data_IF_806610994068
#
_entry.id   IF_806610994068
#
_cell.length_a   1.000
_cell.length_b   1.000
_cell.length_c   1.000
_cell.angle_alpha   90.00
_cell.angle_beta   90.00
_cell.angle_gamma   90.00
#
_symmetry.space_group_name_H-M   'P 1'
#
loop_
_entity.id
_entity.type
_entity.pdbx_description
1 polymer ?
#
# COMPACT_ATOMS: atom_id res chain seq x y z
N UNK A 1 21.07 21.34 47.91
CA UNK A 1 20.85 20.75 47.97
C UNK A 1 20.98 20.24 46.55
N UNK A 2 20.61 20.53 46.84
CA UNK A 2 20.10 20.45 46.00
C UNK A 2 20.50 19.85 45.23
N UNK A 3 20.12 20.25 45.29
CA UNK A 3 20.17 20.16 44.18
C UNK A 3 20.24 19.24 43.23
N UNK A 4 19.84 19.24 42.82
CA UNK A 4 20.02 19.04 42.74
C UNK A 4 19.50 18.17 42.54
N UNK A 5 19.70 18.04 42.07
CA UNK A 5 19.29 17.81 41.13
C UNK A 5 19.36 17.93 40.77
N UNK A 6 19.06 17.42 40.77
CA UNK A 6 18.57 17.32 40.05
C UNK A 6 18.88 16.55 38.96
N UNK A 7 18.25 16.75 38.94
CA UNK A 7 18.10 17.10 38.31
C UNK A 7 18.16 16.21 37.65
N UNK A 8 17.95 16.49 37.71
CA UNK A 8 17.72 16.18 36.88
C UNK A 8 17.61 15.90 36.33
N UNK A 9 17.68 15.62 36.82
CA UNK A 9 17.51 14.96 35.61
C UNK A 9 17.39 14.69 34.80
N UNK A 10 17.27 14.86 35.03
CA UNK A 10 16.39 14.27 34.02
C UNK A 10 16.51 14.31 33.29
N UNK A 11 16.34 14.13 33.10
CA UNK A 11 16.56 14.21 32.64
C UNK A 11 15.99 13.95 31.59
N UNK A 12 16.49 14.26 31.54
CA UNK A 12 16.09 14.03 31.19
C UNK A 12 16.16 12.92 29.95
N UNK A 13 16.11 13.27 30.44
CA UNK A 13 16.44 12.42 29.38
C UNK A 13 15.52 11.75 28.62
N UNK A 14 15.34 11.87 28.58
CA UNK A 14 15.08 11.59 28.33
C UNK A 14 14.46 11.50 27.09
N UNK A 15 14.10 11.84 27.42
CA UNK A 15 13.86 11.84 26.13
C UNK A 15 14.04 10.85 25.50
N UNK A 16 14.72 10.48 25.03
CA UNK A 16 15.32 10.02 23.59
C UNK A 16 14.85 9.24 23.53
N UNK A 17 13.66 8.67 24.13
CA UNK A 17 12.96 7.65 24.41
C UNK A 17 12.11 7.89 22.96
N UNK A 18 11.68 8.30 23.19
CA UNK A 18 10.15 8.53 21.95
C UNK A 18 10.98 8.67 20.56
N UNK A 19 12.26 8.74 20.36
CA UNK A 19 12.51 9.22 19.06
C UNK A 19 12.02 7.90 18.00
N UNK A 20 12.29 6.89 18.65
CA UNK A 20 12.65 5.68 18.08
C UNK A 20 11.15 5.10 17.86
N UNK A 21 10.23 5.33 18.32
CA UNK A 21 8.94 4.97 18.22
C UNK A 21 8.06 4.99 16.64
N UNK A 22 8.76 6.65 16.61
CA UNK A 22 8.04 7.23 15.07
C UNK A 22 7.95 6.63 14.12
N UNK A 23 9.25 5.82 13.68
CA UNK A 23 9.77 5.79 12.93
C UNK A 23 9.24 4.36 11.66
N UNK A 24 9.04 3.22 12.54
CA UNK A 24 8.34 2.35 12.43
C UNK A 24 7.21 2.63 11.41
N UNK A 25 6.32 3.78 12.40
CA UNK A 25 5.09 4.21 11.77
C UNK A 25 5.08 4.61 10.52
N UNK A 26 6.01 5.11 10.17
CA UNK A 26 6.26 5.83 9.27
C UNK A 26 6.39 4.93 7.83
N UNK A 27 7.10 3.67 8.07
CA UNK A 27 7.35 2.68 7.04
C UNK A 27 5.89 2.40 7.31
N UNK A 28 5.16 1.92 7.67
CA UNK A 28 3.71 1.27 7.58
C UNK A 28 3.22 2.16 7.00
N UNK A 29 3.08 2.83 6.74
CA UNK A 29 1.95 3.95 6.21
C UNK A 29 1.86 4.22 4.45
N UNK A 30 3.13 3.28 4.02
CA UNK A 30 3.30 3.27 2.45
C UNK A 30 2.39 1.99 2.05
N UNK A 31 2.39 0.98 2.92
CA UNK A 31 1.39 0.07 2.50
C UNK A 31 0.06 0.22 2.29
N UNK A 32 -0.31 -0.68 1.12
CA UNK A 32 -1.92 -0.74 0.63
C UNK A 32 -2.24 -1.25 1.58
N UNK A 33 -3.90 -1.25 1.99
CA UNK A 33 -4.79 -2.00 2.72
C UNK A 33 -5.16 -3.01 1.42
N UNK A 34 -5.02 -4.44 1.91
CA UNK A 34 -5.90 -5.48 1.11
C UNK A 34 -6.11 -6.45 1.96
N UNK A 35 -7.38 -6.96 1.49
CA UNK A 35 -7.99 -8.68 2.72
C UNK A 35 -8.91 -9.15 1.69
N UNK A 36 -9.05 -10.63 1.82
CA UNK A 36 -9.76 -11.39 0.83
C UNK A 36 -11.18 -11.14 1.85
N UNK A 37 -12.04 -10.80 0.81
CA UNK A 37 -13.57 -10.68 1.40
C UNK A 37 -14.37 -11.83 0.82
N UNK A 38 -13.85 -12.80 0.33
CA UNK A 38 -14.83 -14.34 -0.14
C UNK A 38 -13.70 -14.94 -1.22
N UNK A 39 -13.85 -16.34 -0.68
CA UNK A 39 -12.88 -17.10 -1.11
C UNK A 39 -13.44 -18.97 -0.99
N UNK A 40 -13.80 -19.61 -2.04
CA UNK A 40 -14.00 -20.87 -2.44
C UNK A 40 -13.06 -21.60 -2.86
N UNK A 41 -13.29 -22.85 -3.59
CA UNK A 41 -12.36 -23.71 -4.42
C UNK A 41 -13.16 -22.88 -6.07
N UNK A 42 -13.14 -21.64 -6.26
CA UNK A 42 -13.70 -21.39 -8.03
C UNK A 42 -13.13 -20.15 -7.60
N UNK A 43 -13.45 -19.35 -6.52
CA UNK A 43 -12.94 -17.63 -6.80
C UNK A 43 -12.29 -17.55 -5.16
N UNK A 44 -10.98 -16.53 -5.44
CA UNK A 44 -10.72 -15.46 -4.21
C UNK A 44 -11.13 -14.24 -4.74
N UNK A 45 -11.77 -13.41 -4.00
CA UNK A 45 -12.05 -12.12 -4.34
C UNK A 45 -11.17 -11.05 -2.97
N UNK A 46 -10.89 -10.01 -3.50
CA UNK A 46 -10.14 -9.35 -2.83
C UNK A 46 -10.22 -7.71 -2.73
N UNK A 47 -10.27 -7.05 -1.94
CA UNK A 47 -10.59 -6.24 -1.25
C UNK A 47 -9.67 -4.90 -1.35
N UNK A 48 -8.98 -3.94 -2.25
CA UNK A 48 -7.81 -3.67 -2.02
C UNK A 48 -7.87 -1.50 -2.39
N UNK A 49 -7.56 -1.44 -1.30
CA UNK A 49 -7.72 0.20 -0.67
C UNK A 49 -5.89 1.09 -0.78
N UNK A 50 -5.77 2.01 -1.60
CA UNK A 50 -4.63 2.43 -1.97
C UNK A 50 -4.47 3.91 -1.76
N UNK A 51 -3.88 4.29 -1.08
CA UNK A 51 -4.20 5.98 -0.46
C UNK A 51 -2.62 6.47 -1.57
N UNK A 52 -2.94 7.90 -1.98
CA UNK A 52 -1.76 8.60 -2.27
C UNK A 52 -0.84 7.91 -2.23
N UNK A 53 0.49 7.64 -2.16
CA UNK A 53 1.78 7.37 -1.97
C UNK A 53 1.91 5.73 -1.92
N UNK A 54 0.99 5.22 -1.42
CA UNK A 54 0.87 3.77 -1.11
C UNK A 54 0.98 2.86 -2.39
N UNK A 55 1.55 1.62 -1.68
CA UNK A 55 1.74 0.50 -3.50
C UNK A 55 1.59 -0.75 -2.41
N UNK A 56 1.78 -1.66 -3.20
CA UNK A 56 1.45 -3.08 -2.80
C UNK A 56 2.78 -3.72 -4.29
N UNK A 57 3.44 -4.55 -3.19
CA UNK A 57 5.05 -5.57 -3.17
C UNK A 57 4.43 -6.32 -5.09
N UNK A 58 5.43 -6.34 -5.62
CA UNK A 58 6.09 -7.07 -6.75
C UNK A 58 4.90 -8.18 -6.75
N UNK A 59 4.13 -8.62 -7.21
CA UNK A 59 3.63 -9.67 -7.39
C UNK A 59 3.21 -10.02 -9.12
N UNK A 60 2.42 -10.99 -9.29
CA UNK A 60 2.24 -11.79 -10.75
C UNK A 60 0.41 -11.28 -10.91
N UNK A 61 0.03 -10.60 -11.37
CA UNK A 61 -1.12 -10.35 -11.48
C UNK A 61 -1.90 -10.88 -12.64
N UNK A 62 -1.65 -11.24 -13.41
CA UNK A 62 -1.97 -11.78 -14.91
C UNK A 62 -3.27 -12.38 -14.90
N UNK A 63 -4.23 -12.24 -15.54
CA UNK A 63 -5.74 -12.14 -15.59
C UNK A 63 -6.49 -12.34 -14.62
N UNK A 64 -6.31 -11.43 -13.82
CA UNK A 64 -7.29 -10.73 -12.30
C UNK A 64 -8.12 -10.09 -13.21
N UNK A 65 -9.26 -10.42 -12.54
CA UNK A 65 -10.25 -9.34 -13.16
C UNK A 65 -10.55 -8.50 -12.29
N UNK A 66 -10.80 -7.01 -12.43
CA UNK A 66 -10.22 -6.42 -11.71
C UNK A 66 -11.89 -5.04 -12.05
N UNK A 67 -12.46 -4.47 -11.11
CA UNK A 67 -13.45 -3.67 -10.91
C UNK A 67 -12.97 -2.57 -10.06
N UNK A 68 -12.70 -1.36 -10.38
CA UNK A 68 -12.80 0.08 -9.85
C UNK A 68 -13.74 0.37 -9.22
N UNK A 69 -13.92 0.69 -7.66
CA UNK A 69 -15.11 1.21 -7.09
C UNK A 69 -14.53 2.77 -7.41
N UNK A 70 -13.36 3.04 -7.26
CA UNK A 70 -12.55 4.53 -7.41
C UNK A 70 -11.33 4.15 -7.82
N UNK A 71 -11.28 5.35 -8.81
CA UNK A 71 -9.94 4.89 -10.00
C UNK A 71 -9.01 6.34 -9.94
N UNK A 72 -7.82 6.09 -10.78
CA UNK A 72 -6.99 7.35 -10.26
C UNK A 72 -5.69 6.57 -10.92
N UNK A 73 -4.85 6.91 -10.65
CA UNK A 73 -3.23 6.68 -11.41
C UNK A 73 -2.12 5.90 -10.77
N UNK A 74 -1.61 4.85 -11.44
CA UNK A 74 -0.68 3.96 -10.84
C UNK A 74 0.31 3.91 -11.44
N UNK A 75 1.20 4.09 -10.74
CA UNK A 75 2.61 3.72 -11.36
C UNK A 75 2.86 2.04 -11.20
N UNK A 76 3.03 1.46 -12.20
CA UNK A 76 3.94 0.12 -12.03
C UNK A 76 5.53 -0.37 -12.22
N UNK A 77 5.80 -0.77 -11.37
CA UNK A 77 7.73 -0.90 -11.46
C UNK A 77 7.83 -2.48 -11.78
N UNK A 78 8.61 -2.84 -13.23
CA UNK A 78 8.76 -4.25 -13.35
C UNK A 78 9.91 -4.86 -12.44
N UNK A 79 9.98 -5.79 -12.66
CA UNK A 79 12.12 -6.59 -12.52
C UNK A 79 12.55 -5.47 -12.67
N UNK A 80 12.82 -5.38 -14.18
CA UNK A 80 13.57 -4.66 -14.62
C UNK A 80 14.33 -2.82 -14.60
N UNK A 81 13.81 -2.91 -13.77
CA UNK A 81 13.36 -1.34 -13.19
C UNK A 81 12.55 -0.17 -14.67
N UNK A 82 12.00 -1.17 -15.11
CA UNK A 82 11.01 -0.27 -15.99
C UNK A 82 9.73 0.10 -15.16
N UNK A 83 9.35 1.69 -15.34
CA UNK A 83 8.04 2.04 -15.21
C UNK A 83 6.68 2.02 -16.05
N UNK A 84 5.85 2.14 -15.62
CA UNK A 84 4.54 2.38 -16.52
C UNK A 84 3.58 2.88 -15.44
N UNK A 85 2.65 4.08 -16.27
CA UNK A 85 2.22 4.73 -15.77
C UNK A 85 0.18 3.85 -16.53
N UNK A 86 -0.50 3.88 -15.50
CA UNK A 86 -1.56 3.47 -15.77
C UNK A 86 -2.95 4.26 -15.33
N UNK A 87 -3.79 4.30 -15.55
CA UNK A 87 -5.19 5.25 -15.42
C UNK A 87 -6.09 4.57 -15.39
N UNK A 88 -7.11 4.43 -14.26
CA UNK A 88 -7.95 3.68 -14.26
C UNK A 88 -9.66 4.60 -13.77
N UNK A 89 -10.72 4.16 -14.71
CA UNK A 89 -11.68 5.10 -14.34
C UNK A 89 -12.71 4.27 -13.10
N UNK A 90 -12.85 5.33 -12.65
CA UNK A 90 -14.04 4.59 -11.91
C UNK A 90 -15.60 4.39 -12.22
N UNK A 91 -15.95 2.93 -11.94
CA UNK A 91 -16.54 1.80 -12.38
C UNK A 91 -16.09 1.28 -13.31
N UNK A 92 -14.90 1.16 -13.90
CA UNK A 92 -13.54 0.24 -15.09
C UNK A 92 -13.82 -1.14 -14.43
N UNK A 93 -14.14 -2.16 -15.27
CA UNK A 93 -13.57 -3.11 -14.94
C UNK A 93 -12.81 -3.89 -16.29
N UNK A 94 -12.17 -4.65 -15.84
CA UNK A 94 -11.13 -5.31 -17.34
C UNK A 94 -10.74 -6.15 -17.05
N UNK A 95 -10.03 -7.30 -17.62
CA UNK A 95 -8.75 -8.24 -17.02
C UNK A 95 -7.40 -7.72 -17.12
N UNK A 96 -7.01 -7.93 -16.49
CA UNK A 96 -5.67 -7.60 -16.27
C UNK A 96 -4.96 -8.55 -17.45
N UNK A 97 -4.38 -7.88 -18.54
CA UNK A 97 -3.77 -8.68 -19.53
C UNK A 97 -1.91 -8.49 -19.27
N UNK A 98 -1.37 -7.72 -18.44
CA UNK A 98 -0.47 -7.65 -17.91
C UNK A 98 0.72 -8.84 -17.38
N UNK A 99 1.22 -9.84 -17.47
CA UNK A 99 1.17 -10.91 -17.16
C UNK A 99 2.73 -11.15 -16.19
N UNK A 100 3.65 -9.80 -16.64
CA UNK A 100 4.90 -9.58 -16.13
C UNK A 100 4.21 -9.30 -14.35
N UNK A 101 5.33 -10.21 -13.21
CA UNK A 101 4.87 -9.02 -11.60
C UNK A 101 5.61 -7.59 -11.89
N UNK A 102 4.66 -6.89 -10.85
CA UNK A 102 5.36 -5.88 -11.25
C UNK A 102 4.67 -5.18 -9.70
N UNK A 103 5.25 -4.09 -8.93
CA UNK A 103 4.93 -3.62 -7.86
C UNK A 103 4.17 -2.47 -8.29
N UNK A 104 3.25 -2.00 -7.23
CA UNK A 104 2.05 -0.84 -7.62
C UNK A 104 2.31 0.64 -6.66
N UNK A 105 2.48 1.63 -7.36
CA UNK A 105 2.05 2.77 -6.23
C UNK A 105 0.85 4.06 -6.71
N UNK A 106 0.56 4.27 -6.02
CA UNK A 106 -0.42 5.50 -6.56
C UNK A 106 0.41 6.77 -6.17
N UNK A 107 0.62 7.21 -7.42
CA UNK A 107 0.89 8.88 -8.06
C UNK A 107 0.35 9.43 -7.57
N UNK A 108 -1.44 9.62 -8.02
CA UNK A 108 -2.37 10.31 -8.67
C UNK A 108 -2.25 11.00 -6.96
N UNK A 109 -3.59 12.19 -7.19
CA UNK A 109 -4.07 12.34 -5.88
C UNK A 109 -5.22 11.72 -5.42
N UNK A 110 -6.09 10.75 -5.56
CA UNK A 110 -7.12 10.14 -5.30
C UNK A 110 -6.84 8.91 -4.37
N UNK A 111 -7.64 8.17 -3.59
CA UNK A 111 -7.23 6.81 -3.61
C UNK A 111 -8.04 5.85 -4.26
N UNK A 112 -7.25 5.18 -4.29
CA UNK A 112 -7.75 3.82 -5.28
C UNK A 112 -8.37 2.90 -5.12
N UNK A 113 -9.60 2.52 -5.10
CA UNK A 113 -10.34 1.08 -4.48
C UNK A 113 -10.88 0.19 -5.85
N UNK A 114 -9.99 -0.66 -5.24
CA UNK A 114 -10.30 -2.08 -6.75
C UNK A 114 -10.81 -3.18 -5.58
N UNK A 115 -11.41 -4.10 -6.64
CA UNK A 115 -12.07 -5.46 -6.07
C UNK A 115 -11.22 -6.11 -6.99
N UNK A 116 -10.89 -7.19 -7.07
CA UNK A 116 -9.80 -8.38 -7.52
C UNK A 116 -10.24 -9.52 -7.17
N UNK A 117 -10.43 -10.16 -8.62
CA UNK A 117 -10.89 -11.55 -8.59
C UNK A 117 -10.29 -12.46 -9.37
N UNK A 118 -9.85 -13.25 -8.50
CA UNK A 118 -8.55 -14.75 -8.77
C UNK A 118 -9.92 -15.78 -9.41
N UNK A 119 -9.70 -16.28 -10.69
CA UNK A 119 -10.79 -17.61 -10.94
C UNK A 119 -9.40 -18.62 -10.65
N UNK A 120 -9.73 -19.73 -9.91
CA UNK A 120 -9.23 -20.79 -9.53
C UNK A 120 -9.29 -22.28 -10.50
#
# INVERSE_FOLDING_TARGET
MITLKSISSGVLVIASVALIAPLPAVAQSNQASSKTVFENNKVTIIDSVTKPGEGLPSAARGGLILYYLSGGTIERTYADGTKETVTRKTGQALVNSEMRPYATKNTGSSTVHVIAITLK
#
